data_IF_916826288704
#
_entry.id   IF_916826288704
#
_cell.length_a   1.000
_cell.length_b   1.000
_cell.length_c   1.000
_cell.angle_alpha   90.00
_cell.angle_beta   90.00
_cell.angle_gamma   90.00
#
_symmetry.space_group_name_H-M   'P 1'
#
loop_
_entity.id
_entity.type
_entity.pdbx_description
1 polymer ?
#
# COMPACT_ATOMS: atom_id res chain seq x y z
N UNK A 1 5.33 -26.23 -29.96
CA UNK A 1 5.89 -25.17 -28.97
C UNK A 1 5.35 -24.37 -27.81
N UNK A 2 5.69 -24.51 -26.62
CA UNK A 2 5.55 -23.77 -25.43
C UNK A 2 5.44 -22.73 -25.23
N UNK A 3 4.72 -21.70 -25.01
CA UNK A 3 4.83 -20.50 -24.59
C UNK A 3 3.70 -19.79 -24.71
N UNK A 4 2.99 -19.81 -24.19
CA UNK A 4 1.65 -18.71 -23.81
C UNK A 4 1.65 -18.52 -22.17
N UNK A 5 3.06 -17.71 -21.66
CA UNK A 5 3.19 -17.63 -20.65
C UNK A 5 1.78 -16.55 -20.06
N UNK A 6 0.98 -17.34 -19.11
CA UNK A 6 0.27 -16.08 -18.35
C UNK A 6 0.71 -15.07 -18.32
N UNK A 7 0.48 -14.25 -18.72
CA UNK A 7 0.57 -12.53 -18.18
C UNK A 7 -0.40 -12.33 -16.83
N UNK A 8 0.81 -12.52 -16.12
CA UNK A 8 0.28 -12.20 -14.63
C UNK A 8 -0.66 -10.52 -14.59
N UNK A 9 -1.54 -10.22 -14.85
CA UNK A 9 -1.73 -9.43 -14.49
C UNK A 9 -1.74 -8.69 -13.13
N UNK A 10 -0.64 -7.93 -13.31
CA UNK A 10 -0.41 -7.72 -12.13
C UNK A 10 -1.58 -6.83 -11.52
N UNK A 11 -2.56 -6.91 -10.87
CA UNK A 11 -3.74 -5.85 -10.72
C UNK A 11 -3.07 -4.85 -9.83
N UNK A 12 -3.12 -3.99 -10.73
CA UNK A 12 -3.31 -2.36 -10.60
C UNK A 12 -4.64 -2.22 -9.62
N UNK A 13 -4.55 -2.33 -8.08
CA UNK A 13 -5.60 -2.22 -7.62
C UNK A 13 -5.18 -1.12 -6.98
N UNK A 14 -5.19 -0.34 -8.14
CA UNK A 14 -5.82 1.29 -7.64
C UNK A 14 -6.84 1.13 -6.81
N UNK A 15 -7.05 0.85 -5.50
CA UNK A 15 -8.42 0.82 -4.69
C UNK A 15 -9.12 2.49 -4.84
N UNK A 16 -9.99 2.54 -5.84
CA UNK A 16 -10.68 3.73 -5.64
C UNK A 16 -10.68 4.45 -4.62
N UNK A 17 -10.23 5.60 -4.01
CA UNK A 17 -10.43 6.09 -2.93
C UNK A 17 -11.91 5.76 -1.93
N UNK A 18 -12.23 5.51 -1.36
CA UNK A 18 -12.98 5.56 -0.49
C UNK A 18 -14.02 6.52 -1.08
N UNK A 19 -15.08 6.70 -1.14
CA UNK A 19 -16.10 7.56 -2.07
C UNK A 19 -15.97 8.96 -1.50
N UNK A 20 -15.56 9.80 -0.79
CA UNK A 20 -15.68 10.95 -0.17
C UNK A 20 -14.70 11.62 -0.10
N UNK A 21 -14.46 13.38 0.50
CA UNK A 21 -13.50 13.68 0.64
C UNK A 21 -12.38 13.24 1.39
N UNK A 22 -11.04 13.57 1.42
CA UNK A 22 -10.03 12.70 2.00
C UNK A 22 -8.61 12.85 1.66
N UNK A 23 -7.68 12.22 2.02
CA UNK A 23 -6.20 12.12 1.53
C UNK A 23 -5.70 11.15 2.01
N UNK A 24 -4.50 10.53 1.45
CA UNK A 24 -3.67 9.30 1.45
C UNK A 24 -2.56 9.96 2.72
N UNK A 25 -2.79 9.55 3.44
CA UNK A 25 -1.89 9.73 4.92
C UNK A 25 -0.58 8.67 4.52
N UNK A 26 0.58 8.88 4.61
CA UNK A 26 1.93 8.21 4.88
C UNK A 26 1.79 7.70 5.81
N UNK A 27 1.86 5.97 6.03
CA UNK A 27 2.50 5.43 7.53
C UNK A 27 3.81 5.18 7.35
N UNK A 28 4.27 4.70 6.72
CA UNK A 28 5.98 4.56 6.36
C UNK A 28 6.54 4.10 5.14
N UNK A 29 7.56 4.34 4.93
CA UNK A 29 7.95 4.01 3.64
C UNK A 29 9.38 3.24 3.99
N UNK A 30 9.92 2.14 3.20
CA UNK A 30 11.23 1.45 3.50
C UNK A 30 11.45 0.55 2.07
N UNK A 31 12.79 0.81 1.46
CA UNK A 31 13.62 -0.28 0.63
C UNK A 31 13.69 -1.26 1.34
N UNK A 32 13.61 -1.78 2.11
CA UNK A 32 14.34 -2.69 2.75
C UNK A 32 12.57 -3.84 2.88
N UNK A 33 12.65 -5.04 1.83
CA UNK A 33 11.97 -6.14 1.85
C UNK A 33 11.80 -6.90 3.50
N UNK A 34 12.55 -7.16 4.08
CA UNK A 34 12.60 -7.90 5.14
C UNK A 34 11.86 -6.49 5.89
N UNK A 35 12.21 -5.32 5.85
CA UNK A 35 11.46 -4.32 7.01
C UNK A 35 10.35 -3.91 6.80
N UNK A 36 10.11 -4.20 5.33
CA UNK A 36 8.28 -3.81 5.08
C UNK A 36 7.98 -4.90 5.34
N UNK A 37 7.64 -6.51 5.22
CA UNK A 37 7.10 -7.09 5.89
C UNK A 37 6.34 -7.29 7.39
N UNK A 38 8.02 -7.15 7.81
CA UNK A 38 7.84 -7.03 9.49
C UNK A 38 7.17 -5.96 9.86
N UNK A 39 6.72 -4.76 9.50
CA UNK A 39 6.29 -3.81 9.40
C UNK A 39 4.65 -3.82 9.37
N UNK A 40 4.66 -4.48 8.07
CA UNK A 40 3.27 -4.56 7.61
C UNK A 40 2.63 -5.49 8.31
N UNK A 41 3.17 -6.61 8.66
CA UNK A 41 2.50 -7.68 9.74
C UNK A 41 2.49 -7.13 10.94
N UNK A 42 3.60 -6.28 11.57
CA UNK A 42 3.11 -5.46 13.03
C UNK A 42 1.73 -4.37 12.77
N UNK A 43 1.48 -3.99 12.03
CA UNK A 43 1.00 -2.73 11.25
C UNK A 43 -0.83 -3.28 11.49
N UNK A 44 -0.83 -4.51 10.41
CA UNK A 44 -1.75 -5.00 9.90
C UNK A 44 -2.56 -6.13 10.92
N UNK A 45 -1.14 -6.31 12.19
CA UNK A 45 -1.47 -7.57 12.77
C UNK A 45 -2.35 -7.22 14.26
N UNK A 46 -2.50 -8.12 14.89
CA UNK A 46 -3.43 -7.60 16.40
C UNK A 46 -2.83 -6.53 17.03
N UNK A 47 -3.30 -6.29 17.15
CA UNK A 47 -3.09 -4.28 18.34
C UNK A 47 -2.28 -3.21 17.43
N UNK A 48 -2.10 -4.08 16.16
CA UNK A 48 -1.74 -2.82 15.56
C UNK A 48 -2.07 -1.68 15.12
N UNK A 49 -1.71 -0.35 14.48
CA UNK A 49 -2.07 0.82 14.80
C UNK A 49 -3.57 0.72 13.30
N UNK A 50 -3.21 -0.48 12.00
CA UNK A 50 -3.99 -0.67 11.35
C UNK A 50 -4.72 -2.25 11.38
N UNK A 51 -4.86 -2.42 12.61
CA UNK A 51 -5.61 -3.73 12.89
C UNK A 51 -7.34 -3.07 12.62
N UNK A 52 -7.99 -4.25 11.84
CA UNK A 52 -9.42 -3.90 11.54
C UNK A 52 -9.74 -2.82 10.32
N UNK A 53 -8.25 -1.83 9.84
CA UNK A 53 -9.26 -1.32 8.86
C UNK A 53 -9.30 -1.78 7.62
N UNK A 54 -10.38 -1.64 6.98
CA UNK A 54 -10.63 -2.07 5.80
C UNK A 54 -9.67 -2.41 4.71
N UNK A 55 -9.41 -3.10 4.19
CA UNK A 55 -8.24 -3.32 2.93
C UNK A 55 -8.11 -1.74 1.77
N UNK A 56 -9.59 -1.84 1.69
CA UNK A 56 -9.82 -0.37 0.65
C UNK A 56 -9.20 0.87 1.14
N UNK A 57 -9.11 1.07 2.22
CA UNK A 57 -8.49 1.90 2.89
C UNK A 57 -6.99 1.99 2.99
N UNK A 58 -6.16 1.11 2.67
CA UNK A 58 -5.14 0.63 2.93
C UNK A 58 -4.77 1.00 0.99
N UNK A 59 -3.43 1.89 0.98
CA UNK A 59 -2.62 1.53 -0.12
C UNK A 59 -1.46 1.45 -0.50
N UNK A 60 -0.35 0.63 -0.89
CA UNK A 60 0.63 0.00 -1.21
C UNK A 60 1.32 0.34 -2.36
N UNK A 61 1.78 1.74 -2.43
CA UNK A 61 2.70 2.19 -3.73
C UNK A 61 4.25 1.54 -4.09
N UNK A 62 4.63 1.08 -4.78
CA UNK A 62 5.92 0.94 -5.60
C UNK A 62 6.79 1.54 -6.15
N UNK A 63 7.35 2.14 -5.77
CA UNK A 63 8.59 2.90 -6.51
C UNK A 63 9.67 2.57 -6.63
N UNK A 64 9.50 1.82 -8.27
CA UNK A 64 10.84 1.26 -8.59
C UNK A 64 11.49 2.32 -9.62
N UNK A 65 12.26 3.00 -8.87
CA UNK A 65 13.35 3.98 -9.26
C UNK A 65 13.85 3.47 -10.59
N UNK A 66 14.07 4.16 -12.51
CA UNK A 66 14.47 2.96 -13.39
C UNK A 66 15.50 2.67 -13.54
N UNK A 67 16.75 2.84 -12.73
CA UNK A 67 17.81 2.14 -12.71
C UNK A 67 18.70 2.57 -11.43
N UNK A 68 19.22 1.55 -11.14
CA UNK A 68 20.08 1.84 -9.83
C UNK A 68 19.70 1.70 -8.14
N UNK A 69 18.32 2.15 -8.35
CA UNK A 69 18.25 2.49 -6.61
C UNK A 69 17.15 1.63 -6.26
N UNK A 70 17.23 1.30 -4.91
CA UNK A 70 16.29 0.09 -4.65
C UNK A 70 14.96 0.61 -4.72
N UNK A 71 14.40 -0.39 -4.39
CA UNK A 71 12.73 -0.43 -4.81
C UNK A 71 12.34 0.19 -3.23
N UNK A 72 11.75 1.37 -3.10
CA UNK A 72 10.99 1.81 -2.34
C UNK A 72 9.55 1.38 -2.29
N UNK A 73 9.02 0.71 -1.23
CA UNK A 73 7.47 0.75 -0.80
C UNK A 73 7.06 1.43 -0.13
N UNK A 74 5.62 2.22 -0.28
CA UNK A 74 5.01 2.82 1.06
C UNK A 74 4.03 2.53 1.01
N UNK A 75 3.51 2.54 2.10
CA UNK A 75 2.26 2.01 2.42
C UNK A 75 1.37 3.57 3.25
N UNK A 76 0.35 3.32 2.51
CA UNK A 76 -0.56 4.95 2.85
C UNK A 76 -1.84 4.56 3.53
N UNK A 77 -2.46 5.05 4.52
CA UNK A 77 -3.99 5.22 4.81
C UNK A 77 -4.61 6.19 4.42
N UNK A 78 -5.98 5.59 4.02
CA UNK A 78 -7.11 7.00 3.67
C UNK A 78 -7.41 7.45 4.71
N UNK A 79 -7.33 9.00 5.02
CA UNK A 79 -7.85 9.74 6.16
C UNK A 79 -8.99 10.87 5.60
N UNK A 80 -10.27 10.40 5.90
CA UNK A 80 -11.71 10.86 5.82
C UNK A 80 -11.46 12.52 6.01
N UNK A 81 -11.76 13.45 5.59
CA UNK A 81 -11.66 14.80 5.82
C UNK A 81 -12.84 14.88 6.76
N UNK A 82 -12.46 14.81 7.73
CA UNK A 82 -13.29 16.01 8.91
C UNK A 82 -13.59 17.27 8.81
N UNK A 83 -14.92 17.37 8.02
CA UNK A 83 -15.40 18.63 8.17
C UNK A 83 -15.57 19.06 9.13
N UNK A 84 -15.01 20.23 9.84
CA UNK A 84 -16.01 21.32 10.74
C UNK A 84 -16.66 21.76 10.54
N UNK A 85 -17.98 21.30 12.28
CA UNK A 85 -19.21 21.64 11.68
C UNK A 85 -19.32 23.26 12.01
#
# INVERSE_FOLDING_TARGET
>A
MPGQGKRKRRRREASAPPAGPGQWRVVFETPDDVEWRTRWASLTGPGGDLAGVDPRWLRIDTFCGRLVRETTRRLSVWEPERRPR
#
